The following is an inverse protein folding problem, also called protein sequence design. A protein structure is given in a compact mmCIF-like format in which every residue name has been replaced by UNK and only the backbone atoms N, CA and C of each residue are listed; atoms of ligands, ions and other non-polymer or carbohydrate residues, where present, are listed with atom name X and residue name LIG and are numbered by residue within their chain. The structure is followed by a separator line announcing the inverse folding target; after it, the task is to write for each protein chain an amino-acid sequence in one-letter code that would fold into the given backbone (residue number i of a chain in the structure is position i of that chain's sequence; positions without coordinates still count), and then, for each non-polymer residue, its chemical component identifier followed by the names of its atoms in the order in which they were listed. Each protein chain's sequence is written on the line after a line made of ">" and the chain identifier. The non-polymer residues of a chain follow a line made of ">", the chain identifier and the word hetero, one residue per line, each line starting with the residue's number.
data_IF_676585842392
#
_entry.id   IF_676585842392
#
_cell.length_a   1.000
_cell.length_b   1.000
_cell.length_c   1.000
_cell.angle_alpha   90.00
_cell.angle_beta   90.00
_cell.angle_gamma   90.00
#
_symmetry.space_group_name_H-M   'P 1'
#
loop_
_entity.id
_entity.type
_entity.pdbx_description
1 polymer ?
#
# COMPACT_ATOMS: atom_id res chain seq x y z
N UNK A 1 -33.16 -62.75 39.22
CA UNK A 1 -33.60 -62.00 40.05
C UNK A 1 -33.20 -60.64 38.99
N UNK A 2 -34.08 -59.44 39.19
CA UNK A 2 -34.13 -58.04 38.25
C UNK A 2 -32.67 -58.04 38.29
N UNK A 3 -32.55 -57.02 36.74
CA UNK A 3 -31.25 -56.14 37.25
C UNK A 3 -31.62 -55.03 35.37
N UNK A 4 -32.64 -54.55 35.25
CA UNK A 4 -32.77 -53.27 34.81
C UNK A 4 -31.55 -52.16 34.80
N UNK A 5 -30.85 -51.71 33.84
CA UNK A 5 -30.35 -50.10 33.99
C UNK A 5 -29.25 -50.32 32.68
N UNK A 6 -29.19 -48.96 32.00
CA UNK A 6 -29.51 -47.91 31.77
C UNK A 6 -29.24 -47.02 30.54
N UNK A 7 -30.31 -46.54 29.65
CA UNK A 7 -29.42 -46.19 27.98
C UNK A 7 -28.78 -45.13 28.61
N UNK A 8 -27.66 -44.71 27.97
CA UNK A 8 -27.34 -43.46 28.14
C UNK A 8 -27.42 -43.00 26.68
N UNK A 9 -28.04 -41.61 26.58
CA UNK A 9 -27.84 -41.12 25.50
C UNK A 9 -26.54 -40.34 24.93
N UNK A 10 -26.30 -40.36 23.72
CA UNK A 10 -26.13 -39.74 22.68
C UNK A 10 -24.66 -39.22 22.97
N UNK A 11 -23.87 -39.36 22.26
CA UNK A 11 -22.63 -39.20 21.60
C UNK A 11 -22.88 -37.98 20.80
N UNK A 12 -22.43 -37.28 21.27
CA UNK A 12 -21.96 -35.70 20.09
C UNK A 12 -21.74 -36.09 18.95
N UNK A 13 -22.08 -37.07 17.62
CA UNK A 13 -21.59 -37.29 16.25
C UNK A 13 -20.49 -36.48 15.67
N UNK A 14 -19.37 -36.60 15.50
CA UNK A 14 -18.41 -35.71 15.34
C UNK A 14 -18.83 -35.35 14.11
N UNK A 15 -19.17 -33.72 14.01
CA UNK A 15 -19.68 -32.92 13.07
C UNK A 15 -18.60 -33.37 11.46
N UNK A 16 -19.23 -33.60 10.02
CA UNK A 16 -18.62 -33.71 9.01
C UNK A 16 -17.54 -32.73 9.20
N UNK A 17 -16.11 -32.77 9.24
CA UNK A 17 -14.88 -32.23 8.83
C UNK A 17 -15.70 -31.42 7.46
N UNK A 18 -15.43 -29.79 7.56
CA UNK A 18 -15.82 -28.93 6.86
C UNK A 18 -14.84 -29.50 5.22
N UNK A 19 -15.52 -30.04 4.14
CA UNK A 19 -14.69 -30.23 3.45
C UNK A 19 -14.78 -28.92 2.76
N UNK A 20 -12.55 -28.38 3.04
CA UNK A 20 -12.29 -27.29 2.34
C UNK A 20 -12.55 -27.78 0.52
N UNK A 21 -13.71 -27.15 0.14
CA UNK A 21 -14.31 -26.83 -1.47
C UNK A 21 -13.44 -25.58 -1.60
N UNK A 22 -11.79 -26.42 -2.23
CA UNK A 22 -11.28 -25.69 -2.82
C UNK A 22 -11.86 -24.98 -4.62
N UNK A 23 -12.06 -23.88 -3.90
CA UNK A 23 -12.86 -23.03 -5.38
C UNK A 23 -12.37 -23.60 -6.72
N UNK A 24 -13.20 -24.06 -7.47
CA UNK A 24 -12.84 -24.56 -8.56
C UNK A 24 -11.88 -24.11 -9.10
N UNK A 25 -10.90 -24.48 -9.85
CA UNK A 25 -9.91 -23.50 -10.88
C UNK A 25 -10.52 -23.41 -11.90
N UNK A 26 -10.50 -22.15 -12.11
CA UNK A 26 -10.56 -21.01 -14.13
C UNK A 26 -9.45 -20.89 -14.28
N UNK A 27 -8.84 -21.92 -15.16
CA UNK A 27 -7.71 -21.79 -16.14
C UNK A 27 -7.87 -20.43 -16.91
N UNK A 28 -6.82 -19.26 -17.20
CA UNK A 28 -6.25 -17.99 -18.02
C UNK A 28 -7.33 -18.17 -18.40
N UNK A 29 -8.25 -17.00 -17.78
CA UNK A 29 -9.45 -16.40 -18.16
C UNK A 29 -9.18 -14.78 -18.89
N UNK A 30 -9.26 -14.97 -19.84
CA UNK A 30 -9.03 -13.27 -20.58
C UNK A 30 -10.00 -12.97 -20.93
N UNK A 31 -10.47 -11.36 -20.97
CA UNK A 31 -11.82 -11.03 -20.90
C UNK A 31 -11.72 -9.56 -21.49
N UNK A 32 -12.84 -9.34 -22.42
CA UNK A 32 -12.89 -7.94 -23.49
C UNK A 32 -13.49 -6.71 -22.69
N UNK A 33 -14.67 -6.89 -21.76
CA UNK A 33 -15.66 -6.42 -21.05
C UNK A 33 -14.72 -6.71 -19.40
N UNK A 34 -15.98 -5.79 -18.75
CA UNK A 34 -15.87 -5.79 -17.24
C UNK A 34 -16.40 -7.66 -16.52
N UNK A 35 -15.15 -8.22 -16.05
CA UNK A 35 -15.53 -9.62 -15.10
C UNK A 35 -15.08 -9.19 -14.04
N UNK A 36 -16.01 -9.90 -12.70
CA UNK A 36 -16.04 -10.00 -11.20
C UNK A 36 -15.94 -11.37 -10.60
N UNK A 37 -14.72 -11.99 -11.06
CA UNK A 37 -15.15 -13.38 -10.37
C UNK A 37 -14.82 -13.63 -9.36
N UNK A 38 -15.53 -14.75 -8.15
CA UNK A 38 -15.64 -14.12 -6.90
C UNK A 38 -15.85 -15.97 -6.19
N UNK A 39 -15.11 -16.10 -5.27
CA UNK A 39 -14.94 -17.19 -4.92
C UNK A 39 -14.45 -18.37 -5.91
N UNK A 40 -13.16 -18.01 -6.50
CA UNK A 40 -12.44 -18.88 -7.35
C UNK A 40 -11.55 -18.85 -7.38
N UNK A 41 -10.41 -19.80 -8.17
CA UNK A 41 -9.54 -19.43 -8.14
C UNK A 41 -8.44 -19.33 -9.58
N UNK A 42 -8.22 -18.23 -9.96
CA UNK A 42 -8.23 -18.15 -11.50
C UNK A 42 -6.78 -17.19 -11.57
N UNK A 43 -5.39 -17.95 -12.16
CA UNK A 43 -4.00 -17.81 -11.55
C UNK A 43 -3.66 -16.63 -12.28
N UNK A 44 -4.12 -16.25 -13.77
CA UNK A 44 -3.70 -15.10 -14.13
C UNK A 44 -4.77 -14.43 -15.06
N UNK A 45 -5.72 -13.79 -14.42
CA UNK A 45 -6.79 -13.11 -15.46
C UNK A 45 -6.43 -12.37 -16.04
N UNK A 46 -6.72 -12.29 -17.19
CA UNK A 46 -6.32 -10.76 -17.98
C UNK A 46 -7.98 -9.88 -17.94
N UNK A 47 -8.17 -8.92 -18.95
CA UNK A 47 -9.06 -8.06 -19.34
C UNK A 47 -8.81 -6.55 -19.58
N UNK A 48 -9.47 -6.54 -20.49
CA UNK A 48 -9.11 -4.88 -21.58
C UNK A 48 -9.94 -3.86 -20.43
N UNK A 49 -10.77 -3.92 -20.45
CA UNK A 49 -11.66 -2.83 -19.54
C UNK A 49 -11.61 -3.03 -18.06
N UNK A 50 -12.58 -4.14 -17.05
CA UNK A 50 -12.31 -4.28 -15.89
C UNK A 50 -12.42 -5.55 -15.00
N UNK A 51 -11.55 -5.14 -14.33
CA UNK A 51 -11.06 -7.18 -13.32
C UNK A 51 -11.37 -6.61 -12.17
N UNK A 52 -12.17 -7.38 -11.03
CA UNK A 52 -12.78 -6.73 -9.73
C UNK A 52 -12.96 -8.23 -9.36
N UNK A 53 -11.79 -8.95 -8.68
CA UNK A 53 -11.96 -10.47 -7.93
C UNK A 53 -11.96 -10.45 -6.93
N UNK A 54 -13.06 -10.89 -6.45
CA UNK A 54 -13.30 -11.09 -4.90
C UNK A 54 -13.71 -12.41 -4.03
N UNK A 55 -12.78 -12.82 -2.66
CA UNK A 55 -12.13 -13.84 -2.29
C UNK A 55 -11.78 -14.91 -2.81
N UNK A 56 -10.87 -14.61 -3.89
CA UNK A 56 -10.33 -15.51 -4.56
C UNK A 56 -8.40 -15.26 -4.59
N UNK A 57 -8.03 -16.41 -5.10
CA UNK A 57 -6.86 -16.42 -5.30
C UNK A 57 -6.37 -16.03 -6.75
N UNK A 58 -5.53 -15.19 -7.13
CA UNK A 58 -5.60 -14.52 -8.06
C UNK A 58 -3.88 -14.05 -8.13
N UNK A 59 -2.44 -15.09 -8.26
CA UNK A 59 -1.52 -14.57 -7.98
C UNK A 59 -1.18 -13.49 -9.56
N UNK A 60 -1.37 -13.43 -10.32
CA UNK A 60 -0.95 -12.63 -10.99
C UNK A 60 -1.93 -11.93 -12.37
N UNK A 61 -2.91 -11.25 -11.58
CA UNK A 61 -4.19 -10.70 -12.12
C UNK A 61 -3.41 -9.26 -13.33
N UNK A 62 -3.99 -9.25 -14.61
CA UNK A 62 -3.55 -8.24 -15.59
C UNK A 62 -5.12 -7.16 -15.60
N UNK A 63 -4.93 -5.92 -16.25
CA UNK A 63 -6.14 -5.20 -16.60
C UNK A 63 -5.50 -4.24 -17.50
N UNK A 64 -5.93 -3.53 -18.40
CA UNK A 64 -5.63 -2.40 -19.06
C UNK A 64 -6.09 -1.11 -17.92
N UNK A 65 -7.41 -1.45 -18.14
CA UNK A 65 -8.42 0.12 -17.48
C UNK A 65 -8.01 -0.31 -16.10
N UNK A 66 -9.20 -1.39 -15.52
CA UNK A 66 -9.32 -0.85 -14.22
C UNK A 66 -8.61 -2.66 -13.29
N UNK A 67 -8.10 -2.41 -12.34
CA UNK A 67 -7.98 -3.53 -11.52
C UNK A 67 -8.39 -3.54 -9.82
N UNK A 68 -9.30 -4.17 -9.55
CA UNK A 68 -9.74 -4.04 -8.29
C UNK A 68 -10.05 -5.37 -7.51
N UNK A 69 -8.88 -5.38 -7.34
CA UNK A 69 -9.37 -7.26 -6.36
C UNK A 69 -9.36 -6.40 -5.04
N UNK A 70 -10.33 -7.59 -3.97
CA UNK A 70 -10.98 -7.32 -2.97
C UNK A 70 -10.70 -8.69 -2.04
N UNK A 71 -10.34 -8.41 -0.70
CA UNK A 71 -10.35 -9.64 0.14
C UNK A 71 -9.62 -10.77 -0.43
N UNK A 72 -8.49 -10.63 -1.35
CA UNK A 72 -8.00 -11.22 -1.86
C UNK A 72 -6.05 -11.54 -2.13
N UNK A 73 -5.74 -12.91 -2.27
CA UNK A 73 -3.86 -12.96 -2.23
C UNK A 73 -3.93 -12.27 -3.69
N UNK A 74 -3.10 -11.59 -4.36
CA UNK A 74 -2.48 -11.12 -5.84
C UNK A 74 -1.04 -11.04 -5.66
N UNK A 75 0.03 -11.64 -5.38
CA UNK A 75 1.41 -11.30 -5.28
C UNK A 75 1.66 -9.90 -6.08
N UNK A 76 1.32 -10.21 -7.72
CA UNK A 76 2.11 -9.40 -8.59
C UNK A 76 1.04 -8.98 -9.41
N UNK A 77 -0.24 -8.27 -8.68
CA UNK A 77 -0.86 -7.72 -9.83
C UNK A 77 -0.40 -6.24 -10.68
N UNK A 78 -0.77 -6.06 -11.62
CA UNK A 78 0.05 -5.07 -12.63
C UNK A 78 -1.79 -4.61 -13.90
N UNK A 79 -1.44 -3.56 -14.00
CA UNK A 79 -2.54 -2.10 -14.63
C UNK A 79 -2.17 -1.26 -15.05
N UNK A 80 -2.24 -1.11 -16.17
CA UNK A 80 -1.89 0.59 -17.25
C UNK A 80 -2.76 1.49 -16.71
N UNK A 81 -3.93 1.23 -16.07
CA UNK A 81 -4.62 2.64 -15.58
C UNK A 81 -5.04 3.10 -14.06
N UNK A 82 -5.58 2.31 -13.85
CA UNK A 82 -5.87 2.02 -12.61
C UNK A 82 -5.70 0.87 -11.60
N UNK A 83 -4.96 1.10 -10.48
CA UNK A 83 -4.95 -0.18 -9.56
C UNK A 83 -5.32 -0.05 -8.19
N UNK A 84 -6.24 -0.49 -7.32
CA UNK A 84 -6.92 -0.17 -6.37
C UNK A 84 -7.15 -1.33 -5.44
N UNK A 85 -6.14 -2.71 -4.51
CA UNK A 85 -6.83 -3.27 -3.92
C UNK A 85 -6.67 -3.27 -2.41
N UNK A 86 -8.13 -3.79 -2.32
CA UNK A 86 -8.43 -3.56 -0.98
C UNK A 86 -8.84 -4.78 -0.20
N UNK A 87 -8.47 -4.43 1.36
CA UNK A 87 -8.44 -5.96 2.44
C UNK A 87 -7.50 -7.36 1.42
N UNK A 88 -6.17 -6.90 0.99
CA UNK A 88 -5.58 -7.56 -0.04
C UNK A 88 -4.12 -8.10 0.59
N UNK A 89 -3.64 -9.00 0.50
CA UNK A 89 -1.91 -9.01 0.18
C UNK A 89 -1.62 -9.02 -0.97
N UNK A 90 -0.93 -7.74 -1.22
CA UNK A 90 -0.12 -7.43 -2.66
C UNK A 90 1.12 -6.75 -2.21
N UNK A 91 2.12 -7.98 -2.50
CA UNK A 91 3.41 -7.33 -2.36
C UNK A 91 4.41 -6.34 -3.23
N UNK A 92 3.88 -6.96 -4.95
CA UNK A 92 4.70 -6.36 -6.17
C UNK A 92 3.68 -6.06 -6.83
N UNK A 93 2.42 -4.92 -6.15
CA UNK A 93 1.80 -4.20 -7.33
C UNK A 93 1.94 -3.16 -8.00
N UNK A 94 2.12 -3.36 -9.23
CA UNK A 94 2.47 -2.06 -10.23
C UNK A 94 1.76 -1.42 -11.13
N UNK A 95 1.69 -0.39 -11.19
CA UNK A 95 0.32 0.36 -12.27
C UNK A 95 1.14 1.75 -12.88
N UNK A 96 0.91 2.31 -14.13
CA UNK A 96 1.72 3.12 -14.66
C UNK A 96 0.86 4.44 -14.25
N UNK A 97 -0.63 4.50 -14.14
CA UNK A 97 -1.09 5.53 -14.09
C UNK A 97 -1.90 6.25 -12.64
N UNK A 98 -2.63 5.12 -11.72
CA UNK A 98 -2.38 5.31 -10.57
C UNK A 98 -2.55 3.93 -9.67
N UNK A 99 -1.88 3.84 -8.51
CA UNK A 99 -2.12 2.95 -8.07
C UNK A 99 -2.51 3.00 -6.34
N UNK A 100 -3.40 2.91 -5.66
CA UNK A 100 -4.06 2.79 -4.38
C UNK A 100 -4.56 2.07 -3.57
N UNK A 101 -3.17 1.12 -2.83
CA UNK A 101 -3.69 0.11 -2.06
C UNK A 101 -4.61 0.95 -0.80
N UNK A 102 -5.69 -0.14 -0.06
CA UNK A 102 -6.20 0.28 0.89
C UNK A 102 -6.53 -0.50 1.73
N UNK A 103 -6.53 -0.55 3.17
CA UNK A 103 -6.47 -1.53 4.17
C UNK A 103 -6.09 -2.92 4.07
N UNK A 104 -4.56 -2.88 3.11
CA UNK A 104 -3.76 -3.77 3.20
C UNK A 104 -2.56 -4.54 3.90
N UNK A 105 -2.59 -5.78 4.36
CA UNK A 105 -2.11 -5.95 5.21
C UNK A 105 -0.36 -5.66 5.14
N UNK A 106 -0.03 -6.07 3.57
CA UNK A 106 1.55 -5.55 3.34
C UNK A 106 1.58 -5.07 1.99
N UNK A 107 1.81 -4.25 1.36
CA UNK A 107 2.44 -3.85 0.46
C UNK A 107 4.03 -3.36 0.51
N UNK A 108 4.98 -4.23 0.19
CA UNK A 108 6.38 -4.04 0.38
C UNK A 108 7.21 -3.34 -0.37
N UNK A 109 6.51 -3.39 -1.78
CA UNK A 109 7.48 -2.77 -2.97
C UNK A 109 6.46 -2.40 -4.07
N UNK A 110 5.33 -1.20 -3.95
CA UNK A 110 4.58 -0.95 -4.61
C UNK A 110 4.94 0.02 -5.85
N UNK A 111 4.68 0.19 -7.30
CA UNK A 111 5.76 0.42 -7.88
C UNK A 111 4.58 1.36 -8.89
N UNK A 112 4.33 2.30 -8.92
CA UNK A 112 3.66 3.09 -9.81
C UNK A 112 4.38 4.37 -10.97
N UNK A 113 4.35 4.56 -12.16
CA UNK A 113 4.95 6.21 -12.82
C UNK A 113 4.25 7.22 -12.40
N UNK A 114 2.96 7.20 -12.13
CA UNK A 114 2.15 8.31 -12.06
C UNK A 114 1.54 8.72 -10.87
N UNK A 115 0.86 8.24 -10.43
CA UNK A 115 0.44 8.34 -8.77
C UNK A 115 0.80 7.23 -7.99
N UNK A 116 1.16 7.28 -6.92
CA UNK A 116 0.93 6.33 -5.90
C UNK A 116 0.12 7.06 -4.37
N UNK A 117 -0.82 6.11 -3.84
CA UNK A 117 -1.60 6.99 -3.25
C UNK A 117 -2.00 5.58 -1.60
N UNK A 118 -1.34 5.41 -1.17
CA UNK A 118 -1.71 4.00 -0.59
C UNK A 118 -2.06 4.37 1.28
N UNK A 119 -2.71 3.84 1.95
CA UNK A 119 -3.99 4.25 2.64
C UNK A 119 -4.24 3.28 3.82
N UNK A 120 -3.94 2.86 5.03
CA UNK A 120 -4.14 2.04 6.02
C UNK A 120 -2.84 1.00 6.09
N UNK A 121 -1.92 0.87 5.29
CA UNK A 121 -1.65 0.27 4.70
C UNK A 121 0.45 0.50 5.29
N UNK A 122 1.32 -1.12 5.23
CA UNK A 122 2.65 -0.61 5.59
C UNK A 122 3.45 -0.83 4.24
N UNK A 123 3.75 0.35 3.61
CA UNK A 123 4.64 -0.04 2.46
C UNK A 123 5.66 0.44 2.83
N UNK A 124 7.13 -0.66 3.07
CA UNK A 124 8.29 -0.45 3.27
C UNK A 124 9.55 0.17 1.98
N UNK A 125 9.18 0.21 1.04
CA UNK A 125 9.95 0.45 -0.13
C UNK A 125 8.60 0.85 -1.57
N UNK A 126 8.10 1.47 -1.19
CA UNK A 126 7.01 2.48 -2.18
C UNK A 126 8.37 3.49 -2.94
N UNK A 127 7.77 3.06 -4.39
CA UNK A 127 8.76 4.06 -5.63
C UNK A 127 7.09 5.03 -6.77
N UNK A 128 7.63 5.63 -7.04
CA UNK A 128 6.52 6.73 -7.60
C UNK A 128 7.80 7.75 -8.62
N UNK A 129 7.50 8.19 -10.09
CA UNK A 129 7.95 9.08 -10.54
C UNK A 129 7.28 10.31 -10.08
N UNK A 130 6.31 10.31 -10.49
CA UNK A 130 5.53 11.75 -10.04
C UNK A 130 4.96 12.39 -9.09
N UNK A 131 3.92 11.34 -8.23
CA UNK A 131 3.40 11.34 -6.94
C UNK A 131 3.39 10.68 -6.11
N UNK A 132 3.87 10.62 -5.05
CA UNK A 132 3.89 9.30 -3.87
C UNK A 132 2.82 10.16 -2.48
N UNK A 133 2.06 9.83 -2.33
CA UNK A 133 0.56 10.43 -1.31
C UNK A 133 0.43 9.10 -0.12
N UNK A 134 1.22 8.88 0.67
CA UNK A 134 0.82 7.72 1.53
C UNK A 134 0.23 8.54 3.23
N UNK A 135 -1.14 7.72 3.12
CA UNK A 135 -1.72 8.21 4.68
C UNK A 135 -1.54 7.35 5.51
N UNK A 136 -1.54 8.03 6.46
CA UNK A 136 -1.48 6.75 7.64
C UNK A 136 -0.83 4.85 7.56
N UNK A 137 0.22 5.33 7.18
CA UNK A 137 1.05 4.15 7.15
C UNK A 137 2.02 4.15 7.73
N UNK A 138 3.13 3.16 7.49
CA UNK A 138 4.23 2.99 7.67
C UNK A 138 5.59 2.78 6.54
N UNK A 139 6.35 3.81 6.35
CA UNK A 139 6.72 3.75 5.02
C UNK A 139 8.39 4.16 5.12
N UNK A 140 9.17 3.07 6.00
CA UNK A 140 10.48 3.22 5.77
C UNK A 140 11.28 4.03 4.83
N UNK A 141 11.44 3.55 3.62
CA UNK A 141 12.45 4.30 2.36
C UNK A 141 11.44 4.30 1.26
N UNK A 142 10.66 5.81 1.37
CA UNK A 142 9.35 6.06 0.49
C UNK A 142 10.74 7.00 -0.93
N UNK A 143 10.59 6.74 -2.11
CA UNK A 143 11.31 7.42 -3.12
C UNK A 143 10.51 7.80 -4.00
N UNK A 144 10.52 9.47 -4.30
CA UNK A 144 9.77 9.57 -6.10
C UNK A 144 10.28 11.10 -6.54
N UNK A 145 10.24 11.13 -7.64
CA UNK A 145 11.18 11.95 -8.59
C UNK A 145 10.49 13.29 -8.31
N UNK A 146 9.15 13.77 -8.37
CA UNK A 146 8.58 14.61 -8.39
C UNK A 146 7.71 15.57 -6.96
N UNK A 147 7.10 14.94 -6.36
CA UNK A 147 6.12 15.16 -5.73
C UNK A 147 6.15 14.24 -4.40
N UNK A 148 6.50 14.11 -2.89
CA UNK A 148 6.40 12.81 -1.89
C UNK A 148 5.89 13.83 -0.84
N UNK A 149 4.64 13.52 -0.31
CA UNK A 149 3.61 14.43 0.91
C UNK A 149 2.67 12.88 1.39
N UNK A 150 3.44 12.72 2.02
CA UNK A 150 3.55 11.85 3.40
C UNK A 150 2.75 12.34 4.89
N UNK A 151 1.52 12.14 5.11
CA UNK A 151 0.67 12.43 6.22
C UNK A 151 0.20 11.22 7.06
N UNK A 152 0.50 11.96 8.14
CA UNK A 152 0.23 10.87 9.58
C UNK A 152 0.85 9.39 9.56
N UNK A 153 1.93 9.55 8.87
CA UNK A 153 2.86 8.07 8.76
C UNK A 153 4.39 8.28 9.48
N UNK A 154 4.83 7.39 9.96
CA UNK A 154 6.21 7.01 9.82
C UNK A 154 7.01 6.96 8.50
N UNK A 155 7.92 7.91 8.29
CA UNK A 155 8.91 7.44 6.87
C UNK A 155 10.15 8.03 7.12
N UNK A 156 11.21 7.47 7.88
CA UNK A 156 12.54 7.22 8.49
C UNK A 156 13.55 7.76 7.59
N UNK A 157 13.68 7.47 5.94
CA UNK A 157 14.57 7.65 5.07
C UNK A 157 13.38 8.33 3.47
N UNK A 158 12.82 9.45 3.53
CA UNK A 158 12.32 9.55 2.62
C UNK A 158 12.93 10.44 1.72
N UNK A 159 13.25 10.02 0.44
CA UNK A 159 13.85 10.47 -0.75
C UNK A 159 13.44 11.55 -1.51
N UNK A 160 13.15 12.80 -1.98
CA UNK A 160 12.69 13.31 -3.15
C UNK A 160 12.82 14.18 -4.02
N UNK A 161 13.43 14.11 -5.00
CA UNK A 161 14.32 15.12 -5.83
C UNK A 161 13.78 16.69 -6.22
N UNK A 162 12.29 16.65 -6.39
CA UNK A 162 11.69 18.18 -6.35
C UNK A 162 11.03 18.12 -5.38
N UNK A 163 9.85 17.88 -4.54
CA UNK A 163 9.33 18.23 -3.64
C UNK A 163 8.93 17.58 -1.93
N UNK A 164 9.11 17.70 -1.18
CA UNK A 164 9.45 16.56 -0.11
C UNK A 164 8.82 17.65 1.04
N UNK A 165 6.91 16.96 1.17
CA UNK A 165 6.46 17.86 2.52
C UNK A 165 5.70 16.92 3.23
N UNK A 166 6.01 16.49 3.95
CA UNK A 166 5.60 15.62 5.39
C UNK A 166 4.87 16.64 6.34
N UNK A 167 3.86 15.92 6.98
CA UNK A 167 2.51 16.43 7.36
C UNK A 167 2.16 15.66 8.37
N UNK A 168 2.68 16.14 9.98
CA UNK A 168 1.95 15.23 11.40
C UNK A 168 2.97 13.81 11.23
N UNK A 169 4.49 13.98 10.97
CA UNK A 169 4.69 12.47 10.97
C UNK A 169 6.00 12.60 11.50
N UNK A 170 6.80 11.12 11.92
CA UNK A 170 8.00 11.38 12.51
C UNK A 170 8.92 10.78 10.67
N UNK A 171 9.98 11.39 10.53
CA UNK A 171 10.69 11.77 9.42
C UNK A 171 11.78 12.04 9.50
N UNK A 172 13.09 11.43 10.64
CA UNK A 172 14.36 10.97 10.67
C UNK A 172 15.06 10.99 9.28
N UNK A 173 16.72 12.03 9.21
CA UNK A 173 16.74 12.33 7.72
C UNK A 173 16.00 11.80 6.39
N UNK A 174 15.39 13.25 6.73
CA UNK A 174 14.47 13.59 5.02
C UNK A 174 15.60 14.31 4.01
N UNK A 175 15.29 13.65 2.76
CA UNK A 175 16.65 14.27 1.66
C UNK A 175 15.75 14.64 0.31
N UNK A 176 15.68 15.61 0.31
CA UNK A 176 15.05 16.13 -0.49
C UNK A 176 16.60 17.44 -1.59
N UNK A 177 16.12 17.16 -2.59
CA UNK A 177 17.09 18.00 -3.48
C UNK A 177 16.71 19.65 -4.05
N UNK A 178 15.21 19.39 -4.17
CA UNK A 178 15.06 20.69 -4.17
C UNK A 178 14.16 21.76 -2.73
N UNK A 179 12.90 21.00 -2.84
CA UNK A 179 12.68 21.98 -1.49
C UNK A 179 11.97 20.37 -1.02
N UNK A 180 12.30 20.58 0.52
CA UNK A 180 11.28 20.36 1.73
C UNK A 180 10.95 21.03 2.77
N UNK A 181 9.40 21.16 2.67
CA UNK A 181 8.55 21.91 3.93
C UNK A 181 7.55 20.98 4.81
N UNK A 182 8.47 20.34 5.52
CA UNK A 182 7.87 19.59 6.93
C UNK A 182 6.98 20.64 7.63
N UNK A 183 5.83 20.17 8.01
CA UNK A 183 4.52 20.61 9.12
C UNK A 183 4.00 19.48 10.01
N UNK A 184 4.19 20.33 11.28
CA UNK A 184 3.97 19.40 12.17
C UNK A 184 4.57 18.11 12.15
N UNK A 185 5.98 18.20 12.02
CA UNK A 185 7.01 16.90 11.88
C UNK A 185 7.71 16.81 12.82
N UNK A 186 8.37 15.68 13.25
CA UNK A 186 9.78 15.61 13.68
C UNK A 186 11.07 15.24 12.80
N UNK A 187 11.73 16.06 12.16
CA UNK A 187 12.82 15.73 11.74
C UNK A 187 14.15 16.45 11.47
N UNK A 188 15.23 14.82 12.62
CA UNK A 188 16.41 14.99 13.19
C UNK A 188 17.28 15.66 13.00
N UNK A 189 17.38 14.86 11.31
CA UNK A 189 18.58 15.35 10.27
C UNK A 189 17.84 15.35 8.91
N UNK A 190 17.35 16.74 8.72
CA UNK A 190 17.01 17.14 7.46
C UNK A 190 18.05 17.59 6.56
N UNK A 191 18.15 17.35 5.39
CA UNK A 191 18.85 17.23 3.89
C UNK A 191 18.68 17.97 2.80
N UNK A 192 18.76 18.94 2.49
CA UNK A 192 18.38 19.57 0.77
C UNK A 192 19.26 20.41 0.47
N UNK A 193 18.99 20.62 -0.91
CA UNK A 193 20.15 21.76 -1.89
C UNK A 193 19.48 23.07 -2.09
N UNK A 194 18.47 22.83 -2.13
CA UNK A 194 17.59 24.29 -2.65
C UNK A 194 17.31 25.31 -1.15
N UNK A 195 15.83 24.07 -0.81
CA UNK A 195 15.32 25.50 0.41
C UNK A 195 14.58 24.55 1.56
N UNK A 196 14.61 24.99 2.58
CA UNK A 196 14.02 24.56 3.76
C UNK A 196 13.40 24.99 4.60
N UNK A 197 11.70 24.62 4.93
CA UNK A 197 11.03 25.82 4.80
C UNK A 197 9.88 24.93 5.67
N UNK A 198 10.44 24.89 7.01
CA UNK A 198 9.61 24.14 8.41
C UNK A 198 8.87 25.05 8.83
N UNK A 199 7.64 24.00 9.66
CA UNK A 199 6.55 24.76 10.12
C UNK A 199 5.95 23.76 11.23
N UNK A 200 5.60 24.64 12.60
CA UNK A 200 5.79 23.51 13.93
C UNK A 200 6.24 22.33 13.82
N UNK A 201 7.70 22.50 13.07
CA UNK A 201 8.63 21.32 13.12
C UNK A 201 9.99 21.21 14.02
N UNK A 202 10.03 20.05 15.39
CA UNK A 202 11.89 20.16 15.23
C UNK A 202 12.38 19.27 14.63
N UNK A 203 13.41 20.61 14.17
CA UNK A 203 14.60 20.11 13.12
C UNK A 203 15.88 20.27 13.75
N UNK A 204 16.54 19.55 14.52
CA UNK A 204 18.12 19.55 15.57
C UNK A 204 18.92 19.32 13.96
N UNK A 205 20.17 19.86 14.03
CA UNK A 205 21.10 19.48 12.75
C UNK A 205 20.39 19.57 11.27
N UNK A 206 19.81 20.96 10.79
CA UNK A 206 19.77 20.68 9.47
C UNK A 206 20.56 21.13 8.44
N UNK A 207 20.88 20.46 7.36
CA UNK A 207 22.16 20.73 5.92
C UNK A 207 21.02 20.99 4.73
N UNK A 208 21.63 22.36 4.60
CA UNK A 208 20.63 22.83 3.28
C UNK A 208 21.82 23.50 2.63
N UNK A 209 21.69 23.84 1.27
CA UNK A 209 23.06 24.26 0.92
C UNK A 209 22.56 25.84 0.18
N UNK A 210 21.23 26.27 0.55
CA UNK A 210 20.58 27.64 0.63
C UNK A 210 21.54 28.38 0.36
N UNK A 211 21.42 29.71 -0.20
CA UNK A 211 21.99 31.09 0.27
C UNK A 211 21.49 31.79 0.80
N UNK A 212 20.26 31.77 1.51
CA UNK A 212 19.38 32.56 2.49
C UNK A 212 19.08 31.25 3.43
N UNK A 213 19.12 32.79 5.09
CA UNK A 213 18.89 32.17 6.18
C UNK A 213 17.96 30.51 6.26
N UNK A 214 18.26 29.59 7.12
CA UNK A 214 18.13 28.83 7.73
C UNK A 214 16.31 29.79 8.71
N UNK A 215 15.60 29.28 8.01
CA UNK A 215 14.33 29.86 8.77
C UNK A 215 14.40 29.27 10.59
N UNK A 216 14.88 29.87 11.41
CA UNK A 216 14.74 29.57 13.08
C UNK A 216 13.73 28.95 13.37
N UNK A 217 14.21 27.65 13.99
CA UNK A 217 12.81 27.06 14.50
C UNK A 217 12.08 27.85 15.28
N UNK A 218 10.62 28.05 15.16
CA UNK A 218 9.88 28.66 16.05
C UNK A 218 9.51 27.72 17.27
N UNK A 219 10.14 28.01 18.45
CA UNK A 219 9.63 27.02 19.56
C UNK A 219 8.44 27.40 19.76
N UNK A 220 7.24 26.55 19.90
CA UNK A 220 6.55 26.69 20.33
C UNK A 220 6.33 25.33 20.58
#
# INVERSE_FOLDING_TARGET
>A
ARGSLARQPGAPRPAPAAERHSPPPCPDLSCNSALSPCHTACPNPSCNSALSPCHTACPNPSCNSALSPCHTACPNPSCNSALSPCHTACPNPSCNSALSPCHTASCPNPSCNSALSPCHTACPNPSCNSALSPCHTACPNPSCNSALSPCHTACPNPSCNSALSPCHTACPNPSCNSALSPCHTACPNPSCNSALSPCHTACPNPSCNSGDPVATPVSS
#
